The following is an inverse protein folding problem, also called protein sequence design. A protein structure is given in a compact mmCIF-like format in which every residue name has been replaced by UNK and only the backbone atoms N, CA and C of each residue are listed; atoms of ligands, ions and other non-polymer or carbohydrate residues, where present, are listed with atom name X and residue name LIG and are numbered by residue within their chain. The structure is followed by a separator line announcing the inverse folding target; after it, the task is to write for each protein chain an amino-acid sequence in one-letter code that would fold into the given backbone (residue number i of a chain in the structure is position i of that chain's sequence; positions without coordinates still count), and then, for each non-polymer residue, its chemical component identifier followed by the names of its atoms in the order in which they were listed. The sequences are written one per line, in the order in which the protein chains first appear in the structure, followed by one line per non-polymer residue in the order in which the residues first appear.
data_IF_515546805942
#
_entry.id   IF_515546805942
#
_cell.length_a   1.000
_cell.length_b   1.000
_cell.length_c   1.000
_cell.angle_alpha   90.00
_cell.angle_beta   90.00
_cell.angle_gamma   90.00
#
_symmetry.space_group_name_H-M   'P 1'
#
loop_
_entity.id
_entity.type
_entity.pdbx_description
1 polymer ?
#
# COMPACT_ATOMS: atom_id res chain seq x y z
N UNK A 1 -9.99 -0.23 11.66
CA UNK A 1 -9.85 -1.57 10.68
C UNK A 1 -8.68 -1.70 10.63
N UNK A 2 -8.94 -2.93 10.31
CA UNK A 2 -7.41 -3.68 9.85
C UNK A 2 -6.58 -4.00 8.98
N UNK A 3 -5.34 -4.45 8.76
CA UNK A 3 -4.73 -5.38 7.27
C UNK A 3 -5.81 -6.37 7.21
N UNK A 4 -5.55 -6.32 6.12
CA UNK A 4 -6.50 -7.64 5.23
C UNK A 4 -5.25 -8.28 4.30
N UNK A 5 -5.20 -9.66 4.65
CA UNK A 5 -4.23 -9.76 3.25
C UNK A 5 -4.90 -10.34 2.24
N UNK A 6 -6.94 -10.45 2.23
CA UNK A 6 -7.50 -10.62 1.15
C UNK A 6 -7.39 -8.88 -0.22
N UNK A 7 -7.12 -8.46 0.84
CA UNK A 7 -7.06 -6.96 -0.24
C UNK A 7 -5.87 -6.86 -0.96
N UNK A 8 -4.51 -7.38 -0.84
CA UNK A 8 -3.26 -7.12 -1.29
C UNK A 8 -3.21 -8.40 -1.94
N UNK A 9 -2.88 -7.62 -3.20
CA UNK A 9 -2.81 -8.44 -4.32
C UNK A 9 -0.96 -7.73 -5.50
N UNK A 10 -0.35 -9.35 -5.85
CA UNK A 10 0.45 -8.70 -6.82
C UNK A 10 0.18 -8.70 -8.06
N UNK A 11 0.72 -7.68 -8.52
CA UNK A 11 0.09 -7.21 -10.25
C UNK A 11 1.36 -7.69 -10.88
N UNK A 12 2.76 -7.55 -10.51
CA UNK A 12 3.68 -8.18 -11.33
C UNK A 12 5.25 -7.19 -10.90
N UNK A 13 6.03 -7.88 -11.21
CA UNK A 13 7.51 -7.10 -10.45
C UNK A 13 8.46 -7.57 -11.88
N UNK A 14 9.66 -6.40 -11.30
CA UNK A 14 10.83 -6.70 -11.92
C UNK A 14 11.82 -7.14 -11.07
N UNK A 15 13.08 -7.41 -11.43
CA UNK A 15 14.56 -7.75 -10.82
C UNK A 15 14.06 -6.92 -9.01
N UNK A 16 13.45 -7.30 -8.26
CA UNK A 16 14.32 -7.19 -6.89
C UNK A 16 12.92 -5.54 -6.53
N UNK A 17 11.88 -6.13 -7.13
CA UNK A 17 10.86 -4.90 -7.08
C UNK A 17 9.62 -5.13 -7.81
N UNK A 18 8.45 -5.09 -6.46
CA UNK A 18 6.75 -5.80 -7.21
C UNK A 18 5.85 -4.37 -7.29
N UNK A 19 5.28 -4.90 -7.98
CA UNK A 19 4.10 -3.66 -8.43
C UNK A 19 2.88 -4.51 -7.29
N UNK A 20 1.92 -4.05 -6.47
CA UNK A 20 1.28 -4.28 -5.60
C UNK A 20 -0.39 -3.63 -5.79
N UNK A 21 -1.71 -3.88 -5.62
CA UNK A 21 -2.98 -3.46 -5.24
C UNK A 21 -2.68 -3.85 -4.02
N UNK A 22 -3.71 -2.77 -3.26
CA UNK A 22 -4.36 -2.85 -2.06
C UNK A 22 -5.83 -2.50 -1.91
N UNK A 23 -6.54 -2.77 -1.86
CA UNK A 23 -8.26 -2.69 -1.35
C UNK A 23 -8.40 -2.69 -0.50
N UNK A 24 -9.28 -1.76 0.55
CA UNK A 24 -9.81 -1.43 1.69
C UNK A 24 -10.29 -0.46 2.14
N UNK A 25 -11.10 -0.65 3.08
CA UNK A 25 -11.71 0.96 3.17
C UNK A 25 -11.35 1.87 4.24
N UNK A 26 -10.22 1.56 4.94
CA UNK A 26 -9.18 2.34 5.63
C UNK A 26 -8.78 3.45 4.91
N UNK A 27 -8.73 4.71 5.79
CA UNK A 27 -8.56 5.46 5.25
C UNK A 27 -6.50 5.72 4.89
N UNK A 28 -6.05 6.52 4.04
CA UNK A 28 -4.76 6.39 3.89
C UNK A 28 -4.05 6.33 5.10
N UNK A 29 -4.85 7.68 5.47
CA UNK A 29 -3.99 7.89 7.13
C UNK A 29 -3.97 6.57 8.29
N UNK A 30 -4.80 5.80 8.41
CA UNK A 30 -3.68 4.47 8.61
C UNK A 30 -3.16 3.45 8.01
N UNK A 31 -3.78 3.15 5.99
CA UNK A 31 -2.74 2.51 5.88
C UNK A 31 -1.24 2.72 5.91
N UNK A 32 -0.92 4.27 5.98
CA UNK A 32 0.28 4.14 5.86
C UNK A 32 0.85 4.36 7.34
N UNK A 33 0.23 3.75 8.19
CA UNK A 33 0.77 3.78 9.30
C UNK A 33 2.37 2.46 9.63
N UNK A 34 2.87 3.24 10.16
CA UNK A 34 4.16 1.67 10.98
C UNK A 34 3.84 0.81 11.13
N UNK A 35 3.83 -0.51 10.68
CA UNK A 35 3.65 -1.38 11.15
C UNK A 35 2.07 -2.12 10.76
N UNK A 36 1.18 -1.69 9.59
CA UNK A 36 0.13 -1.85 9.29
C UNK A 36 0.25 -2.70 8.13
N UNK A 37 0.99 -3.34 7.32
CA UNK A 37 1.80 -4.17 6.67
C UNK A 37 2.62 -5.20 7.38
N UNK A 38 2.62 -5.30 8.70
CA UNK A 38 3.71 -5.96 9.22
C UNK A 38 3.19 -7.57 9.06
N UNK A 39 2.00 -8.11 8.72
CA UNK A 39 1.51 -9.35 8.59
C UNK A 39 2.19 -10.12 7.07
N UNK A 40 2.63 -8.46 5.96
CA UNK A 40 3.05 -9.20 4.91
C UNK A 40 4.61 -8.83 5.13
N UNK A 41 5.07 -8.96 6.05
CA UNK A 41 6.36 -8.75 6.12
C UNK A 41 7.31 -9.62 5.46
N UNK A 42 6.86 -10.53 4.82
CA UNK A 42 7.49 -11.96 4.34
C UNK A 42 7.80 -11.37 2.46
N UNK A 43 6.12 -10.32 2.48
CA UNK A 43 6.63 -10.49 0.97
C UNK A 43 6.75 -9.33 0.15
N UNK A 44 6.34 -8.49 1.11
CA UNK A 44 6.50 -6.87 0.56
C UNK A 44 8.17 -6.40 0.98
N UNK A 45 8.95 -6.51 -0.07
CA UNK A 45 10.59 -5.45 -0.11
C UNK A 45 10.21 -3.96 -0.12
N UNK A 46 11.40 -3.63 0.07
CA UNK A 46 11.58 -2.44 0.22
C UNK A 46 11.83 -1.35 -1.21
N UNK A 47 10.82 -0.30 -1.29
CA UNK A 47 11.03 -0.34 -2.84
C UNK A 47 9.88 -1.05 -3.64
N UNK A 48 9.40 -1.62 -2.95
CA UNK A 48 7.72 -2.05 -3.81
C UNK A 48 6.95 -0.83 -3.67
N UNK A 49 6.04 -1.00 -5.10
CA UNK A 49 5.55 0.29 -4.90
C UNK A 49 4.04 -0.66 -4.80
N UNK A 50 3.04 0.14 -3.94
CA UNK A 50 1.56 -0.30 -3.46
C UNK A 50 1.01 0.65 -4.14
N UNK A 51 0.08 0.37 -4.62
CA UNK A 51 -1.08 1.27 -5.00
C UNK A 51 -2.79 0.96 -4.32
N UNK A 52 -2.89 2.37 -2.97
CA UNK A 52 -3.49 1.64 -2.30
C UNK A 52 -4.82 2.44 -2.59
N UNK A 53 -5.89 1.14 -2.88
CA UNK A 53 -7.21 1.79 -2.77
C UNK A 53 -8.05 2.10 -1.33
N UNK A 54 -8.50 3.14 -1.03
CA UNK A 54 -9.46 3.14 -0.17
C UNK A 54 -10.77 3.34 -0.97
N UNK A 55 -11.66 2.31 -0.78
CA UNK A 55 -13.08 2.48 -1.19
C UNK A 55 -14.22 3.02 -0.79
N UNK A 56 -13.79 3.68 0.95
CA UNK A 56 -14.60 4.42 1.42
C UNK A 56 -14.62 5.72 1.06
N UNK A 57 -13.65 6.63 1.12
CA UNK A 57 -13.92 8.00 1.02
C UNK A 57 -14.47 8.53 -0.64
N UNK A 58 -14.12 7.70 -1.67
CA UNK A 58 -12.81 6.91 -1.93
C UNK A 58 -11.55 7.60 -2.59
N UNK A 59 -10.27 6.98 -2.66
CA UNK A 59 -8.98 7.46 -3.13
C UNK A 59 -8.00 6.56 -3.48
N UNK A 60 -7.12 7.06 -4.18
CA UNK A 60 -6.19 6.37 -4.45
C UNK A 60 -4.81 6.97 -4.33
N UNK A 61 -4.32 5.95 -3.58
CA UNK A 61 -2.42 6.70 -3.03
C UNK A 61 -1.43 5.68 -3.65
N UNK A 62 -0.56 6.30 -4.14
CA UNK A 62 1.04 5.46 -5.02
C UNK A 62 1.44 5.72 -3.61
N UNK A 63 1.96 3.92 -2.86
CA UNK A 63 2.58 4.13 -1.30
C UNK A 63 4.21 3.35 -1.88
N UNK A 64 5.35 3.94 -1.43
CA UNK A 64 6.53 2.65 -1.42
C UNK A 64 6.48 2.17 0.04
N UNK A 65 7.10 1.22 -0.55
CA UNK A 65 7.77 0.52 1.05
C UNK A 65 9.19 1.12 2.14
N UNK A 66 9.29 2.08 2.57
CA UNK A 66 10.16 2.22 3.14
C UNK A 66 11.40 1.40 3.79
N UNK A 67 10.67 0.61 4.54
CA UNK A 67 12.10 -0.76 5.37
C UNK A 67 10.61 -1.54 5.99
N UNK A 68 11.55 -2.19 5.81
CA UNK A 68 10.86 -3.68 6.17
C UNK A 68 12.14 -4.18 7.26
N UNK A 69 12.09 -4.64 8.42
CA UNK A 69 12.45 -5.37 8.70
C UNK A 69 12.83 -7.07 9.31
N UNK A 70 11.53 -7.42 8.31
CA UNK A 70 11.10 -8.82 8.50
C UNK A 70 10.35 -9.23 9.37
N UNK A 71 10.08 -7.73 10.70
CA UNK A 71 8.89 -7.60 11.06
C UNK A 71 8.27 -6.68 11.20
N UNK A 72 8.66 -5.74 11.12
CA UNK A 72 7.99 -4.25 11.05
C UNK A 72 8.05 -4.00 9.90
N UNK A 73 6.78 -3.56 8.74
CA UNK A 73 7.08 -2.95 7.49
C UNK A 73 6.27 -1.47 7.34
N UNK A 74 7.13 -0.67 6.90
CA UNK A 74 6.62 1.26 7.11
C UNK A 74 6.80 1.41 5.28
N UNK A 75 5.71 2.47 5.18
CA UNK A 75 5.53 3.12 3.91
C UNK A 75 5.22 4.26 4.00
N UNK A 76 5.78 4.90 2.52
CA UNK A 76 5.47 6.13 2.42
C UNK A 76 4.02 6.82 2.52
N UNK A 77 4.12 7.92 3.23
CA UNK A 77 2.76 8.70 3.22
C UNK A 77 1.95 8.64 1.47
N UNK A 78 2.48 8.41 0.77
CA UNK A 78 1.80 8.37 -0.58
C UNK A 78 1.68 9.81 -1.62
N UNK A 79 1.66 9.41 -2.76
CA UNK A 79 0.50 10.56 -3.65
C UNK A 79 -0.64 10.08 -3.85
N UNK A 80 -1.12 11.37 -4.06
CA UNK A 80 -2.81 11.00 -4.16
C UNK A 80 -2.69 10.70 -5.80
N UNK A 81 -3.72 10.34 -6.21
CA UNK A 81 -3.91 10.20 -7.50
C UNK A 81 -5.03 11.01 -7.84
N UNK A 82 -4.69 12.05 -8.25
CA UNK A 82 -5.69 13.36 -8.83
C UNK A 82 -7.24 12.78 -9.72
N UNK A 83 -8.32 12.61 -9.12
CA UNK A 83 -9.35 12.04 -9.52
C UNK A 83 -10.33 12.84 -10.03
N UNK A 84 -9.85 14.48 -9.99
CA UNK A 84 -10.73 15.81 -10.16
C UNK A 84 -11.00 15.55 -11.74
N UNK A 85 -12.28 15.74 -12.30
CA UNK A 85 -12.73 15.93 -13.86
C UNK A 85 -12.82 17.33 -13.84
N UNK A 86 -12.32 17.99 -14.93
CA UNK A 86 -12.87 19.67 -15.18
C UNK A 86 -13.86 19.86 -16.52
N UNK A 87 -13.86 18.71 -16.69
CA UNK A 87 -14.98 18.40 -17.94
C UNK A 87 -16.71 17.77 -17.50
#
# INVERSE_FOLDING_TARGET
MAYSSSGLHRIGGASGVNLWIYQTTDAVGTVNSAGYFNNSANMLNVRDLIIVMDTNTPTTHFCTVLSNTGIVVDVSDGTVVVETDGD
#
